data_IF_997620646926
#
_entry.id   IF_997620646926
#
_cell.length_a   1.000
_cell.length_b   1.000
_cell.length_c   1.000
_cell.angle_alpha   90.00
_cell.angle_beta   90.00
_cell.angle_gamma   90.00
#
_symmetry.space_group_name_H-M   'P 1'
#
loop_
_entity.id
_entity.type
_entity.pdbx_description
1 polymer ?
#
# COMPACT_ATOMS: atom_id res chain seq x y z
N UNK A 1 -24.16 -12.02 -28.64
CA UNK A 1 -23.39 -12.08 -27.26
C UNK A 1 -24.36 -11.37 -26.19
N UNK A 2 -25.15 -11.93 -25.60
CA UNK A 2 -25.96 -10.84 -24.56
C UNK A 2 -25.11 -10.89 -23.38
N UNK A 3 -24.50 -9.98 -23.01
CA UNK A 3 -23.50 -9.71 -21.59
C UNK A 3 -24.32 -9.62 -20.11
N UNK A 4 -24.62 -10.50 -19.95
CA UNK A 4 -25.20 -10.08 -18.30
C UNK A 4 -23.85 -9.58 -17.31
N UNK A 5 -24.57 -8.11 -16.39
CA UNK A 5 -23.64 -7.52 -15.92
C UNK A 5 -23.97 -8.28 -14.38
N UNK A 6 -22.02 -8.78 -14.04
CA UNK A 6 -21.98 -9.08 -12.58
C UNK A 6 -21.41 -7.98 -12.08
N UNK A 7 -22.22 -7.57 -11.72
CA UNK A 7 -21.39 -5.85 -10.61
C UNK A 7 -22.31 -6.10 -9.91
N UNK A 8 -22.03 -6.35 -8.57
CA UNK A 8 -22.62 -5.59 -7.55
C UNK A 8 -22.70 -4.50 -7.44
N UNK A 9 -23.53 -3.41 -7.56
CA UNK A 9 -24.00 -2.40 -7.21
C UNK A 9 -22.94 -0.96 -7.05
N UNK A 10 -22.09 -0.59 -7.70
CA UNK A 10 -21.45 0.38 -8.27
C UNK A 10 -21.51 1.18 -9.44
N UNK A 11 -21.86 2.94 -9.65
CA UNK A 11 -22.14 2.78 -10.88
C UNK A 11 -20.16 3.41 -11.56
N UNK A 12 -19.19 3.22 -10.06
CA UNK A 12 -17.89 3.08 -10.34
C UNK A 12 -17.40 2.06 -10.74
N UNK A 13 -18.09 0.81 -10.30
CA UNK A 13 -17.23 -0.33 -11.01
C UNK A 13 -17.51 -0.76 -12.56
N UNK A 14 -18.63 -0.77 -12.85
CA UNK A 14 -19.49 -0.30 -14.29
C UNK A 14 -18.30 0.03 -15.21
N UNK A 15 -18.27 1.39 -14.92
CA UNK A 15 -17.09 2.27 -15.16
C UNK A 15 -15.51 1.93 -15.61
N UNK A 16 -15.34 1.35 -13.95
CA UNK A 16 -13.87 0.09 -13.98
C UNK A 16 -13.93 -0.47 -15.34
N UNK A 17 -14.41 -1.60 -15.25
CA UNK A 17 -14.58 -2.54 -16.47
C UNK A 17 -15.05 -1.93 -18.01
N UNK A 18 -15.46 -0.73 -18.15
CA UNK A 18 -15.82 0.23 -19.44
C UNK A 18 -14.02 0.62 -19.76
N UNK A 19 -13.55 0.90 -18.96
CA UNK A 19 -12.11 1.59 -18.77
C UNK A 19 -11.40 0.35 -19.45
N UNK A 20 -11.56 -0.32 -18.44
CA UNK A 20 -10.15 -2.01 -19.10
C UNK A 20 -10.72 -2.78 -20.51
N UNK A 21 -12.12 -2.43 -21.18
CA UNK A 21 -12.62 -3.24 -22.13
C UNK A 21 -12.41 -2.00 -22.98
N UNK A 22 -11.87 -0.89 -22.78
CA UNK A 22 -12.01 0.16 -24.03
C UNK A 22 -9.71 0.42 -24.27
N UNK A 23 -9.36 -0.20 -23.22
CA UNK A 23 -8.02 -0.26 -23.24
C UNK A 23 -7.63 -1.40 -24.45
N UNK A 24 -8.70 -1.71 -25.51
CA UNK A 24 -8.25 -2.47 -26.46
C UNK A 24 -7.67 -1.82 -28.20
N UNK A 25 -7.65 -0.63 -28.14
CA UNK A 25 -7.22 0.02 -29.17
C UNK A 25 -6.36 1.18 -29.23
N UNK A 26 -5.76 1.53 -28.12
CA UNK A 26 -4.76 2.91 -27.40
C UNK A 26 -3.63 2.36 -26.76
N UNK A 27 -3.10 3.22 -26.07
CA UNK A 27 -2.02 3.38 -24.99
C UNK A 27 -3.10 2.93 -23.67
N UNK A 28 -3.17 1.66 -23.18
CA UNK A 28 -3.59 1.17 -22.17
C UNK A 28 -3.48 1.75 -20.86
N UNK A 29 -4.39 2.62 -19.57
CA UNK A 29 -3.87 3.33 -18.78
C UNK A 29 -3.86 2.11 -17.72
N UNK A 30 -2.85 2.18 -16.64
CA UNK A 30 -2.89 1.61 -15.29
C UNK A 30 -3.82 1.46 -14.72
N UNK A 31 -3.96 0.13 -13.53
CA UNK A 31 -5.20 -0.04 -12.81
C UNK A 31 -5.12 1.52 -11.80
N UNK A 32 -3.61 1.47 -11.35
CA UNK A 32 -3.90 3.26 -10.64
C UNK A 32 -3.90 4.39 -11.53
N UNK A 33 -3.92 4.39 -12.32
CA UNK A 33 -4.49 5.63 -13.81
C UNK A 33 -6.12 5.63 -13.70
N UNK A 34 -6.11 4.23 -13.75
CA UNK A 34 -8.17 4.61 -13.79
C UNK A 34 -8.59 4.88 -12.29
N UNK A 35 -7.72 4.07 -11.43
CA UNK A 35 -8.45 4.69 -9.86
C UNK A 35 -7.99 5.92 -9.55
N UNK A 36 -7.05 6.89 -9.93
CA UNK A 36 -6.96 8.28 -9.76
C UNK A 36 -8.24 9.36 -10.53
N UNK A 37 -8.56 8.49 -11.68
CA UNK A 37 -10.01 9.19 -12.10
C UNK A 37 -11.05 8.80 -11.99
N UNK A 38 -11.70 7.94 -11.52
CA UNK A 38 -12.42 6.99 -11.01
C UNK A 38 -12.89 7.51 -9.40
N UNK A 39 -12.02 7.58 -8.54
CA UNK A 39 -12.08 7.52 -7.43
C UNK A 39 -11.16 8.99 -6.82
N UNK A 40 -11.17 10.02 -7.36
CA UNK A 40 -10.76 11.46 -7.42
C UNK A 40 -11.17 11.82 -5.98
N UNK A 41 -10.11 12.12 -5.01
CA UNK A 41 -10.23 12.55 -3.76
C UNK A 41 -9.04 13.19 -3.29
N UNK A 42 -9.27 14.19 -2.32
CA UNK A 42 -8.16 14.93 -1.78
C UNK A 42 -7.22 13.77 -0.49
N UNK A 43 -7.79 13.06 -0.58
CA UNK A 43 -6.55 11.52 0.07
C UNK A 43 -5.39 11.17 -1.69
N UNK A 44 -6.20 11.03 -2.25
CA UNK A 44 -5.28 10.15 -3.42
C UNK A 44 -4.87 11.14 -4.25
N UNK A 45 -4.85 12.48 -4.25
CA UNK A 45 -4.40 13.80 -4.30
C UNK A 45 -3.25 14.09 -3.69
N UNK A 46 -3.30 13.53 -2.36
CA UNK A 46 -2.23 13.86 -0.94
C UNK A 46 -1.43 12.75 -1.47
N UNK A 47 -1.24 11.60 -1.91
CA UNK A 47 -0.59 10.75 -2.10
C UNK A 47 0.91 10.83 -3.06
N UNK A 48 0.12 12.03 -4.29
CA UNK A 48 1.08 12.22 -4.96
C UNK A 48 2.41 13.00 -4.24
N UNK A 49 1.82 14.25 -3.48
CA UNK A 49 2.48 14.44 -3.01
C UNK A 49 3.91 13.78 -1.38
N UNK A 50 3.41 12.85 -1.19
CA UNK A 50 4.03 11.41 -0.27
C UNK A 50 4.87 10.87 -1.28
N UNK A 51 4.68 10.91 -2.43
CA UNK A 51 5.40 10.43 -3.72
C UNK A 51 6.95 10.88 -4.02
N UNK A 52 6.59 12.14 -3.59
CA UNK A 52 8.17 13.39 -3.68
C UNK A 52 9.21 13.08 -2.48
N UNK A 53 8.56 12.36 -1.64
CA UNK A 53 9.68 12.24 -0.20
C UNK A 53 10.51 11.88 -0.51
N UNK A 54 12.01 11.92 -0.21
CA UNK A 54 13.23 11.96 -0.64
C UNK A 54 13.80 10.61 -0.08
N UNK A 55 13.40 10.03 0.88
CA UNK A 55 13.44 8.32 1.71
C UNK A 55 12.67 7.52 1.16
N UNK A 56 11.32 7.68 0.68
CA UNK A 56 10.79 6.73 -0.50
C UNK A 56 11.72 6.75 -1.50
N UNK A 57 11.67 7.90 -2.44
CA UNK A 57 12.37 7.67 -3.82
C UNK A 57 13.87 6.71 -3.46
N UNK A 58 14.16 7.19 -2.73
CA UNK A 58 15.71 5.97 -2.22
C UNK A 58 15.46 4.73 -1.87
N UNK A 59 14.31 4.59 -1.06
CA UNK A 59 13.86 3.14 -1.01
C UNK A 59 13.14 2.75 -2.22
N UNK A 60 12.83 3.37 -3.41
CA UNK A 60 12.30 2.75 -4.24
C UNK A 60 13.66 2.18 -5.36
N UNK A 61 14.81 3.28 -5.30
CA UNK A 61 15.54 2.96 -5.97
C UNK A 61 15.36 3.97 -7.57
N UNK A 62 14.72 4.99 -7.10
CA UNK A 62 13.76 5.85 -8.29
C UNK A 62 14.25 7.50 -8.56
N UNK A 63 14.78 8.35 -9.10
CA UNK A 63 15.18 9.64 -9.06
C UNK A 63 14.03 10.38 -9.72
N UNK A 64 12.95 9.51 -10.19
CA UNK A 64 11.67 10.35 -11.23
C UNK A 64 10.27 9.92 -10.94
N UNK A 65 9.45 10.21 -10.71
CA UNK A 65 8.00 9.39 -10.57
C UNK A 65 8.02 9.03 -11.69
N UNK A 66 6.89 7.59 -11.62
CA UNK A 66 6.78 6.68 -12.64
C UNK A 66 5.51 6.85 -12.97
N UNK A 67 5.60 7.35 -14.39
CA UNK A 67 4.45 7.63 -15.54
C UNK A 67 3.20 7.36 -15.19
N UNK A 68 3.67 5.87 -14.86
CA UNK A 68 2.46 4.95 -14.68
C UNK A 68 1.69 4.66 -13.43
N UNK A 69 2.41 5.69 -12.44
CA UNK A 69 2.13 5.31 -11.03
C UNK A 69 2.16 4.13 -10.11
N UNK A 70 2.77 3.81 -10.78
CA UNK A 70 3.19 2.26 -9.54
C UNK A 70 3.68 2.60 -8.56
N UNK A 71 4.53 3.57 -8.57
CA UNK A 71 5.01 4.73 -6.93
C UNK A 71 4.05 4.86 -6.22
N UNK A 72 3.22 5.62 -6.60
CA UNK A 72 1.85 6.00 -5.59
C UNK A 72 1.01 4.82 -5.93
N UNK A 73 0.73 3.83 -6.66
CA UNK A 73 -0.20 2.78 -5.88
C UNK A 73 0.57 2.09 -4.85
N UNK A 74 2.01 2.08 -4.50
CA UNK A 74 2.56 1.39 -3.50
C UNK A 74 2.44 1.49 -2.90
N UNK A 75 2.34 3.43 -2.43
CA UNK A 75 1.73 4.36 -1.46
C UNK A 75 0.02 3.73 -0.94
N UNK A 76 -0.25 3.71 -1.80
CA UNK A 76 -1.69 3.66 -1.55
C UNK A 76 -2.27 2.48 -1.26
N UNK A 77 -1.32 1.09 -1.67
CA UNK A 77 -1.56 -0.26 -1.33
C UNK A 77 -0.84 -0.51 0.41
N UNK A 78 0.09 0.55 0.44
CA UNK A 78 0.67 0.63 1.95
C UNK A 78 -0.36 0.94 3.15
N UNK A 79 -0.91 2.49 3.15
CA UNK A 79 -2.20 2.86 3.21
C UNK A 79 -3.29 1.76 3.34
N UNK A 80 -3.35 1.34 2.22
CA UNK A 80 -4.78 -0.21 2.58
C UNK A 80 -4.56 -1.02 3.34
N UNK A 81 -3.45 -1.44 3.35
CA UNK A 81 -3.19 -2.46 4.54
C UNK A 81 -2.84 -1.80 5.66
N UNK A 82 -2.64 -0.67 5.89
CA UNK A 82 -2.89 -0.04 7.76
C UNK A 82 -4.18 0.56 8.27
N UNK A 83 -5.00 0.52 7.34
CA UNK A 83 -6.14 1.44 7.20
C UNK A 83 -7.47 0.56 6.97
N UNK A 84 -7.27 -0.42 6.25
CA UNK A 84 -8.49 -1.11 5.55
C UNK A 84 -8.47 -2.92 5.66
N UNK A 85 -7.69 -3.14 5.96
CA UNK A 85 -7.47 -4.76 5.78
C UNK A 85 -8.12 -5.43 6.02
N UNK A 86 -8.96 -5.18 7.33
CA UNK A 86 -10.09 -5.62 7.66
C UNK A 86 -11.31 -6.22 6.78
N UNK A 87 -11.38 -5.28 5.50
CA UNK A 87 -11.95 -5.50 4.26
C UNK A 87 -11.60 -6.59 3.63
N UNK A 88 -10.24 -6.66 3.28
CA UNK A 88 -9.50 -7.49 2.59
C UNK A 88 -10.23 -8.83 2.15
N UNK A 89 -10.85 -9.34 0.91
CA UNK A 89 -11.52 -10.62 0.54
C UNK A 89 -10.48 -11.23 -0.34
N UNK A 90 -10.53 -11.29 -1.92
CA UNK A 90 -9.83 -12.49 -2.91
C UNK A 90 -8.66 -11.52 -3.30
N UNK A 91 -8.22 -10.52 -3.91
CA UNK A 91 -7.59 -10.15 -5.21
C UNK A 91 -7.13 -8.04 -4.20
N UNK A 92 -5.93 -7.89 -4.21
CA UNK A 92 -5.25 -6.66 -4.41
C UNK A 92 -6.12 -5.60 -4.96
N UNK A 93 -6.42 -6.04 -5.98
CA UNK A 93 -6.89 -4.89 -7.07
C UNK A 93 -8.65 -4.51 -6.73
N UNK A 94 -8.84 -5.64 -6.58
CA UNK A 94 -10.11 -5.33 -6.15
C UNK A 94 -10.29 -4.49 -4.91
N UNK A 95 -9.67 -4.98 -3.76
CA UNK A 95 -9.36 -4.53 -2.53
C UNK A 95 -8.96 -2.74 -2.50
N UNK A 96 -8.28 -2.36 -3.58
CA UNK A 96 -7.53 -1.13 -3.88
C UNK A 96 -8.89 -0.21 -4.15
N UNK A 97 -9.45 -0.82 -5.21
CA UNK A 97 -10.47 -0.10 -5.65
C UNK A 97 -11.38 0.54 -4.99
N UNK A 98 -12.03 -0.85 -3.77
CA UNK A 98 -12.97 -0.38 -2.59
C UNK A 98 -12.01 0.50 -1.89
N UNK A 99 -10.86 0.31 -1.16
CA UNK A 99 -10.25 1.43 -0.18
C UNK A 99 -10.19 3.01 -0.90
N UNK A 100 -9.79 2.75 -2.28
CA UNK A 100 -9.41 4.28 -3.06
C UNK A 100 -11.70 4.91 -3.27
N UNK A 101 -12.22 3.86 -3.03
CA UNK A 101 -13.73 4.44 -3.45
C UNK A 101 -14.01 5.01 -1.71
N UNK A 102 -14.06 4.06 -0.54
CA UNK A 102 -14.00 4.10 0.23
C UNK A 102 -12.98 5.86 1.14
N UNK A 103 -12.03 6.26 0.29
CA UNK A 103 -11.08 6.96 0.92
C UNK A 103 -11.63 8.59 0.35
N UNK A 104 -12.46 8.74 -0.68
CA UNK A 104 -13.23 9.67 -0.72
C UNK A 104 -14.27 10.51 0.60
N UNK A 105 -14.42 9.56 1.88
CA UNK A 105 -14.99 9.83 3.19
C UNK A 105 -13.84 10.64 3.90
N UNK A 106 -12.66 10.79 3.52
CA UNK A 106 -11.24 11.47 4.45
C UNK A 106 -11.34 13.06 4.37
N UNK A 107 -11.87 13.48 5.88
CA UNK A 107 -11.50 15.00 6.07
C UNK A 107 -9.79 15.53 5.95
N UNK A 108 -10.02 16.50 6.23
CA UNK A 108 -8.74 17.53 5.93
C UNK A 108 -8.43 16.79 6.79
N UNK A 109 -8.59 16.17 8.53
CA UNK A 109 -8.03 16.33 9.95
C UNK A 109 -7.21 14.85 10.29
N UNK A 110 -8.14 13.63 9.31
CA UNK A 110 -7.92 12.39 8.36
C UNK A 110 -6.38 12.37 7.71
N UNK A 111 -6.42 13.15 6.77
CA UNK A 111 -5.78 13.49 6.00
C UNK A 111 -4.18 14.04 6.07
N UNK A 112 -4.23 15.20 6.93
CA UNK A 112 -2.93 15.32 7.86
C UNK A 112 -2.67 14.67 8.59
N UNK A 113 -3.36 13.80 9.41
CA UNK A 113 -2.54 12.97 10.57
C UNK A 113 -1.85 11.47 9.37
N UNK A 114 -2.64 11.38 8.44
CA UNK A 114 -2.09 10.37 7.56
C UNK A 114 -0.66 10.68 6.88
N UNK A 115 -0.51 12.22 6.19
CA UNK A 115 0.66 12.60 5.76
C UNK A 115 1.85 12.60 7.47
N UNK A 116 1.27 12.97 8.43
CA UNK A 116 2.94 13.32 9.12
C UNK A 116 3.01 12.01 10.16
N UNK A 117 1.76 10.50 9.78
CA UNK A 117 2.52 9.38 10.34
C UNK A 117 3.50 8.90 8.69
N UNK A 118 3.66 9.22 7.87
CA UNK A 118 3.59 8.73 6.80
C UNK A 118 5.08 9.62 6.56
N UNK A 119 5.21 10.66 6.92
CA UNK A 119 6.64 11.68 7.22
C UNK A 119 7.53 11.24 8.40
N UNK A 120 6.53 10.55 9.37
CA UNK A 120 7.68 10.22 11.01
C UNK A 120 8.35 8.96 10.31
N UNK A 121 7.57 8.12 9.49
CA UNK A 121 7.52 6.80 9.39
C UNK A 121 9.06 6.73 8.40
N UNK A 122 8.98 7.74 7.37
CA UNK A 122 10.00 7.96 6.62
C UNK A 122 11.38 8.18 7.18
N UNK A 123 11.32 9.45 8.00
CA UNK A 123 12.33 9.43 8.81
C UNK A 123 12.78 9.04 10.07
N UNK A 124 12.39 7.81 10.44
CA UNK A 124 12.41 7.00 11.71
C UNK A 124 13.19 5.63 10.65
N UNK A 125 12.90 5.99 9.27
CA UNK A 125 13.74 4.99 8.23
C UNK A 125 14.68 5.61 7.56
N UNK A 126 14.96 6.49 7.79
CA UNK A 126 16.09 7.48 6.72
C UNK A 126 17.26 6.89 7.41
N UNK A 127 18.43 6.50 6.29
CA UNK A 127 19.56 5.96 6.77
C UNK A 127 19.56 4.62 6.30
N UNK A 128 18.31 4.10 6.58
CA UNK A 128 18.40 2.39 5.67
C UNK A 128 18.91 2.39 4.69
N UNK A 129 19.37 1.29 4.24
CA UNK A 129 19.74 1.42 2.79
C UNK A 129 18.69 0.47 1.95
N UNK A 130 18.39 0.89 0.55
CA UNK A 130 17.24 0.39 -0.11
C UNK A 130 17.15 -1.05 -0.43
N UNK A 131 18.53 -1.89 -0.15
CA UNK A 131 18.66 -2.69 -0.41
C UNK A 131 18.15 -3.86 1.18
N UNK A 132 17.84 -3.19 2.08
CA UNK A 132 17.18 -3.73 3.16
C UNK A 132 15.97 -3.93 2.62
N UNK A 133 15.08 -2.92 2.14
CA UNK A 133 13.88 -3.35 1.30
C UNK A 133 13.42 -4.51 0.47
N UNK A 134 14.26 -4.78 0.35
CA UNK A 134 13.92 -5.86 -1.14
C UNK A 134 14.55 -7.29 -0.23
N UNK A 135 13.65 -8.27 -1.06
CA UNK A 135 13.33 -9.73 -0.55
C UNK A 135 14.28 -10.46 -1.94
N UNK A 136 14.83 -9.82 -2.64
CA UNK A 136 15.08 -10.18 -4.20
C UNK A 136 15.10 -9.61 -5.32
N UNK A 137 16.94 -9.76 -5.95
CA UNK A 137 16.70 -8.99 -7.49
C UNK A 137 16.63 -7.43 -7.02
N UNK A 138 16.39 -6.74 -7.77
CA UNK A 138 16.74 -5.14 -7.86
C UNK A 138 16.01 -4.26 -7.38
N UNK A 139 14.77 -4.54 -6.93
CA UNK A 139 13.45 -3.65 -6.69
C UNK A 139 13.22 -3.94 -5.11
N UNK A 140 12.28 -2.67 -5.11
CA UNK A 140 11.44 -3.19 -3.07
C UNK A 140 10.22 -3.68 -3.32
N UNK A 141 10.03 -4.55 -2.52
CA UNK A 141 9.49 -5.78 -1.83
C UNK A 141 8.10 -4.97 -1.55
N UNK A 142 7.16 -4.86 -1.92
CA UNK A 142 6.10 -4.04 -1.36
C UNK A 142 5.12 -4.67 -0.11
N UNK A 143 5.30 -5.91 -0.92
CA UNK A 143 4.99 -7.37 0.70
C UNK A 143 5.40 -7.03 1.98
N UNK A 144 6.78 -6.93 1.31
CA UNK A 144 8.00 -6.32 2.65
C UNK A 144 7.47 -5.05 4.03
N UNK A 145 7.59 -4.24 2.62
CA UNK A 145 7.36 -2.68 3.06
C UNK A 145 6.19 -2.31 3.54
N UNK A 146 5.24 -2.62 2.90
CA UNK A 146 3.12 -2.81 3.69
C UNK A 146 3.56 -3.08 4.93
N UNK A 147 4.30 -4.60 5.33
CA UNK A 147 4.32 -5.17 6.37
C UNK A 147 5.20 -4.48 7.79
N UNK A 148 5.87 -3.56 7.01
CA UNK A 148 7.10 -3.39 8.26
C UNK A 148 6.24 -1.89 8.61
N UNK A 149 6.17 -0.78 7.55
CA UNK A 149 5.04 0.16 7.71
C UNK A 149 3.64 -0.35 8.62
N UNK A 150 3.29 -1.10 8.48
CA UNK A 150 1.77 -1.61 9.15
C UNK A 150 2.56 -1.64 10.48
N UNK A 151 3.36 -2.40 11.09
CA UNK A 151 4.23 -2.77 11.91
C UNK A 151 4.74 -1.11 12.77
N UNK A 152 5.37 -0.51 12.19
CA UNK A 152 5.64 0.08 12.52
C UNK A 152 4.66 1.62 13.24
N UNK A 153 3.64 1.55 12.59
CA UNK A 153 2.53 2.72 12.62
C UNK A 153 1.22 2.22 13.34
N UNK A 154 0.92 0.90 13.44
CA UNK A 154 0.30 0.52 14.21
C UNK A 154 -0.82 0.90 15.09
N UNK A 155 -0.05 1.24 16.25
CA UNK A 155 -0.36 2.24 17.39
C UNK A 155 -0.89 3.92 16.80
N UNK A 156 -0.06 4.35 16.27
CA UNK A 156 -0.50 5.93 15.64
C UNK A 156 -1.92 5.47 14.85
N UNK A 157 -2.06 4.79 14.11
CA UNK A 157 -3.97 4.62 13.49
C UNK A 157 -4.56 4.17 14.31
N UNK A 158 -4.44 3.40 15.34
CA UNK A 158 -5.17 2.88 16.42
C UNK A 158 -5.69 3.89 17.27
N UNK A 159 -4.49 5.09 17.83
CA UNK A 159 -4.89 5.92 18.49
C UNK A 159 -5.03 7.17 18.36
N UNK A 160 -4.71 7.39 16.81
CA UNK A 160 -4.66 8.90 16.40
C UNK A 160 -4.15 9.83 16.62
N UNK A 161 -2.89 9.39 17.29
CA UNK A 161 -1.36 10.20 17.24
C UNK A 161 -0.37 9.53 16.55
N UNK A 162 0.73 10.51 16.91
CA UNK A 162 2.10 9.99 16.41
C UNK A 162 3.16 9.36 17.29
N UNK A 163 2.45 7.80 16.87
CA UNK A 163 3.46 7.01 17.99
C UNK A 163 4.33 5.98 16.79
N UNK A 164 5.25 6.39 16.26
CA UNK A 164 6.22 5.59 15.68
C UNK A 164 6.90 4.52 16.16
N UNK A 165 6.89 3.19 15.81
CA UNK A 165 7.76 2.20 16.42
C UNK A 165 8.97 2.36 15.64
N UNK A 166 9.97 2.18 16.49
CA UNK A 166 11.58 2.34 15.73
C UNK A 166 12.12 1.31 14.77
N UNK A 167 12.20 1.35 13.54
CA UNK A 167 12.73 0.42 12.71
C UNK A 167 14.01 0.36 12.42
N UNK A 168 14.72 -0.41 13.07
CA UNK A 168 16.06 -0.85 12.90
C UNK A 168 16.55 -2.35 11.32
N UNK A 169 17.42 -1.87 10.29
CA UNK A 169 17.89 -3.11 10.18
C UNK A 169 17.63 -4.43 10.58
N UNK A 170 18.04 -4.43 12.06
CA UNK A 170 18.22 -6.11 12.76
C UNK A 170 16.72 -6.51 12.86
N UNK A 171 15.63 -5.31 12.78
CA UNK A 171 14.24 -5.60 12.67
C UNK A 171 14.44 -6.36 11.63
N UNK A 172 14.55 -5.86 10.38
CA UNK A 172 14.23 -5.63 8.89
C UNK A 172 14.75 -7.29 8.63
N UNK A 173 16.01 -7.36 8.91
CA UNK A 173 16.91 -8.91 8.57
C UNK A 173 15.99 -9.86 9.57
N UNK A 174 15.67 -9.62 10.54
CA UNK A 174 15.06 -10.41 11.44
C UNK A 174 13.38 -10.84 11.10
N UNK A 175 13.20 -10.13 10.16
CA UNK A 175 11.83 -10.45 9.66
C UNK A 175 11.72 -10.78 8.54
N UNK A 176 12.92 -10.70 7.33
CA UNK A 176 13.00 -11.27 6.11
C UNK A 176 13.61 -12.71 6.79
N UNK A 177 13.89 -13.01 7.41
CA UNK A 177 14.33 -14.36 7.58
C UNK A 177 13.00 -15.41 8.69
N UNK A 178 12.29 -14.39 9.04
CA UNK A 178 11.28 -15.40 10.13
C UNK A 178 10.73 -16.82 9.44
N UNK A 179 10.32 -17.77 9.60
CA UNK A 179 9.66 -18.68 8.75
C UNK A 179 7.91 -18.38 8.69
N UNK A 180 7.69 -17.99 9.63
CA UNK A 180 6.02 -18.08 10.26
C UNK A 180 6.02 -16.31 8.62
N UNK A 181 6.49 -15.63 8.67
CA UNK A 181 6.75 -14.36 7.93
C UNK A 181 6.61 -14.92 6.27
N UNK A 182 7.76 -15.74 6.17
CA UNK A 182 8.57 -16.19 5.19
C UNK A 182 6.85 -17.27 4.29
N UNK A 183 6.50 -18.02 5.27
CA UNK A 183 5.25 -18.77 5.03
C UNK A 183 3.81 -17.47 4.30
N UNK A 184 3.58 -16.66 4.67
CA UNK A 184 3.14 -15.92 4.61
C UNK A 184 3.20 -15.06 3.04
N UNK A 185 4.35 -14.39 2.98
CA UNK A 185 5.08 -14.04 1.85
C UNK A 185 5.74 -14.46 0.53
N UNK A 186 6.02 -16.21 0.94
CA UNK A 186 6.21 -16.60 -0.61
C UNK A 186 5.41 -16.76 -1.45
N UNK A 187 4.40 -17.66 -0.82
CA UNK A 187 3.23 -18.28 -2.23
C UNK A 187 2.04 -17.64 -1.01
N UNK A 188 0.77 -17.89 -2.66
CA UNK A 188 -0.47 -17.54 -2.20
C UNK A 188 -0.61 -16.37 -1.47
N UNK A 189 0.08 -15.18 -1.77
CA UNK A 189 0.20 -14.04 -0.92
C UNK A 189 -0.75 -13.04 -1.07
N UNK A 190 -1.35 -13.13 -1.68
CA UNK A 190 -3.16 -12.34 -2.20
C UNK A 190 -4.32 -13.15 -0.94
N UNK A 191 -3.83 -14.00 -0.82
CA UNK A 191 -4.65 -15.01 -0.05
C UNK A 191 -5.57 -14.17 1.56
N UNK A 192 -6.06 -14.16 2.05
CA UNK A 192 -6.51 -13.30 3.42
C UNK A 192 -5.78 -13.11 4.06
N UNK A 193 -5.94 -14.69 4.71
CA UNK A 193 -5.11 -15.21 5.45
C UNK A 193 -3.64 -15.14 5.84
N UNK A 194 -2.75 -14.93 4.49
CA UNK A 194 -1.59 -14.73 3.96
C UNK A 194 -1.10 -13.18 4.15
N UNK A 195 -2.22 -12.56 4.11
CA UNK A 195 -2.09 -10.47 4.18
C UNK A 195 -1.82 -10.30 5.70
N UNK A 196 -3.36 -10.85 6.22
CA UNK A 196 -3.50 -10.75 7.73
C UNK A 196 -1.77 -11.54 8.53
N UNK A 197 -1.77 -12.92 7.73
CA UNK A 197 -0.36 -13.27 8.79
C UNK A 197 0.50 -12.62 8.97
N UNK A 198 1.22 -12.03 7.59
CA UNK A 198 2.24 -11.53 7.42
C UNK A 198 2.23 -9.91 7.75
N UNK A 199 1.34 -9.02 8.37
CA UNK A 199 1.28 -8.13 8.73
C UNK A 199 1.35 -7.67 10.26
N UNK A 200 0.39 -8.87 10.96
CA UNK A 200 0.53 -9.59 12.34
C UNK A 200 1.94 -10.02 13.07
N UNK A 201 2.32 -11.17 12.11
CA UNK A 201 3.51 -11.32 12.26
C UNK A 201 4.99 -10.20 12.17
N UNK A 202 4.79 -9.35 11.58
CA UNK A 202 5.78 -8.44 11.40
C UNK A 202 5.35 -7.19 12.38
N UNK A 203 4.15 -6.75 12.93
CA UNK A 203 3.87 -5.85 14.27
C UNK A 203 4.55 -7.00 15.45
N UNK A 204 4.07 -8.39 15.58
CA UNK A 204 4.37 -8.69 16.67
C UNK A 204 5.78 -9.17 16.92
N UNK A 205 6.51 -9.26 15.72
CA UNK A 205 8.21 -9.18 15.94
C UNK A 205 8.85 -8.08 16.78
N UNK A 206 8.30 -6.91 15.74
CA UNK A 206 8.65 -5.65 16.08
C UNK A 206 8.58 -5.23 17.64
N UNK A 207 6.94 -5.57 18.45
CA UNK A 207 6.67 -5.13 19.53
C UNK A 207 7.37 -6.15 20.32
N UNK A 208 7.90 -7.06 20.52
CA UNK A 208 8.94 -7.88 21.15
C UNK A 208 10.47 -7.27 20.83
N UNK A 209 10.71 -6.51 20.28
CA UNK A 209 12.18 -5.71 20.18
C UNK A 209 12.12 -4.48 21.28
#
# INVERSE_FOLDING_TARGET
MVIKPVAQDSEDGAMFEIFNRLNSGGMNLSPQEIRMSLYHSDFLSNLVSLNENKTWRKILSKNVVDMRLSDIEAILRTFAMSLFTSQYKSSVSGFLNNFSNYAKNYDTKDITLFSNIWNEFMDSVDGIDEINFRTGGNRMSITLFESIFYAATYDSFKDKDLKIRQVTVNYIDKLKNDPEFLTFSTDKTTRREHVIGRLERARTILEGM
#
